data_IF_419079068499
#
_entry.id   IF_419079068499
#
_cell.length_a   1.000
_cell.length_b   1.000
_cell.length_c   1.000
_cell.angle_alpha   90.00
_cell.angle_beta   90.00
_cell.angle_gamma   90.00
#
_symmetry.space_group_name_H-M   'P 1'
#
loop_
_entity.id
_entity.type
_entity.pdbx_description
1 polymer ?
#
# COMPACT_ATOMS: atom_id res chain seq x y z
N UNK A 1 -6.88 -31.07 13.16
CA UNK A 1 -7.87 -30.22 13.12
C UNK A 1 -7.66 -29.10 14.48
N UNK A 2 -7.84 -27.64 14.00
CA UNK A 2 -7.98 -27.21 15.20
C UNK A 2 -9.19 -26.40 14.56
N UNK A 3 -10.19 -26.94 15.73
CA UNK A 3 -11.68 -26.38 15.23
C UNK A 3 -11.67 -25.28 16.24
N UNK A 4 -12.30 -23.75 16.34
CA UNK A 4 -12.50 -22.72 16.68
C UNK A 4 -13.98 -22.19 16.55
N UNK A 5 -14.40 -21.82 17.54
CA UNK A 5 -16.12 -21.12 17.90
C UNK A 5 -15.90 -19.78 16.64
N UNK A 6 -16.74 -19.28 16.23
CA UNK A 6 -16.90 -18.36 15.23
C UNK A 6 -16.49 -17.18 15.75
N UNK A 7 -16.98 -17.00 16.99
CA UNK A 7 -17.28 -15.61 17.74
C UNK A 7 -15.53 -15.73 18.32
N UNK A 8 -14.67 -16.82 18.91
CA UNK A 8 -13.77 -16.81 18.88
C UNK A 8 -12.72 -16.05 17.69
N UNK A 9 -13.18 -16.64 16.45
CA UNK A 9 -12.34 -16.34 15.19
C UNK A 9 -12.11 -14.93 15.19
N UNK A 10 -13.67 -14.48 15.12
CA UNK A 10 -14.20 -12.95 14.86
C UNK A 10 -13.17 -12.31 15.54
N UNK A 11 -13.34 -11.94 16.96
CA UNK A 11 -12.78 -11.35 18.13
C UNK A 11 -11.05 -11.22 18.15
N UNK A 12 -10.44 -12.78 17.39
CA UNK A 12 -8.98 -12.25 17.02
C UNK A 12 -8.86 -11.79 15.71
N UNK A 13 -9.76 -11.76 14.61
CA UNK A 13 -9.45 -10.76 13.63
C UNK A 13 -9.52 -9.22 13.98
N UNK A 14 -10.68 -9.29 15.00
CA UNK A 14 -10.62 -7.41 15.28
C UNK A 14 -9.56 -7.02 16.08
N UNK A 15 -9.21 -8.37 17.11
CA UNK A 15 -8.04 -7.67 17.60
C UNK A 15 -6.67 -7.35 17.12
N UNK A 16 -6.74 -8.29 15.81
CA UNK A 16 -5.54 -8.12 14.71
C UNK A 16 -5.47 -6.92 13.80
N UNK A 17 -6.75 -5.93 14.10
CA UNK A 17 -7.23 -4.88 13.11
C UNK A 17 -7.59 -5.10 11.99
N UNK A 18 -7.78 -6.14 11.70
CA UNK A 18 -9.26 -6.49 10.45
C UNK A 18 -10.53 -6.25 10.85
N UNK A 19 -10.88 -5.17 9.46
CA UNK A 19 -11.81 -4.76 9.45
C UNK A 19 -13.24 -5.78 8.23
N UNK A 20 -14.21 -5.48 8.35
CA UNK A 20 -15.07 -5.91 7.16
C UNK A 20 -15.09 -7.32 7.01
N UNK A 21 -15.14 -7.93 8.52
CA UNK A 21 -15.05 -9.21 8.85
C UNK A 21 -16.47 -9.87 8.10
N UNK A 22 -16.69 -11.13 7.06
CA UNK A 22 -17.73 -11.85 6.57
C UNK A 22 -17.37 -13.09 6.91
N UNK A 23 -18.39 -13.65 7.65
CA UNK A 23 -18.55 -15.18 7.55
C UNK A 23 -19.42 -15.99 6.43
N UNK A 24 -19.10 -16.73 5.05
CA UNK A 24 -19.75 -16.65 3.92
C UNK A 24 -20.46 -17.84 4.46
N UNK A 25 -22.12 -17.71 3.92
CA UNK A 25 -22.86 -18.75 4.84
C UNK A 25 -23.45 -19.38 3.16
N UNK A 26 -23.49 -18.21 2.65
CA UNK A 26 -23.95 -19.02 1.47
C UNK A 26 -22.63 -18.48 0.21
N UNK A 27 -22.67 -19.40 -1.52
CA UNK A 27 -21.66 -19.03 -1.62
C UNK A 27 -21.55 -18.09 -2.62
N UNK A 28 -20.68 -17.22 -2.35
CA UNK A 28 -20.62 -16.09 -3.15
C UNK A 28 -19.68 -16.24 -4.71
N UNK A 29 -20.56 -16.33 -5.61
CA UNK A 29 -20.22 -16.90 -6.72
C UNK A 29 -19.47 -15.27 -7.56
N UNK A 30 -19.86 -13.99 -7.32
CA UNK A 30 -19.37 -13.15 -7.70
C UNK A 30 -17.83 -12.58 -7.20
N UNK A 31 -16.89 -13.32 -5.94
CA UNK A 31 -16.18 -13.11 -5.39
C UNK A 31 -15.38 -14.64 -5.65
N UNK A 32 -16.02 -15.58 -6.49
CA UNK A 32 -15.07 -17.24 -6.84
C UNK A 32 -14.90 -17.85 -5.67
N UNK A 33 -16.02 -17.64 -4.44
CA UNK A 33 -16.23 -18.47 -3.02
C UNK A 33 -17.49 -19.12 -3.00
N UNK A 34 -16.91 -20.59 -3.66
CA UNK A 34 -17.25 -21.68 -3.59
C UNK A 34 -17.01 -22.69 -3.15
N UNK A 35 -17.80 -23.42 -1.74
CA UNK A 35 -17.56 -24.08 -0.83
C UNK A 35 -18.63 -25.63 -0.78
N UNK A 36 -18.54 -26.40 -1.31
CA UNK A 36 -19.16 -27.80 -1.32
C UNK A 36 -19.80 -28.24 0.28
N UNK A 37 -18.96 -28.06 1.14
CA UNK A 37 -18.77 -28.65 2.42
C UNK A 37 -19.87 -27.81 3.25
N UNK A 38 -20.64 -28.57 4.02
CA UNK A 38 -22.00 -27.45 4.92
C UNK A 38 -21.38 -27.15 6.10
N UNK A 39 -19.96 -28.05 6.70
CA UNK A 39 -19.10 -28.01 7.99
C UNK A 39 -17.96 -26.72 7.72
N UNK A 40 -17.69 -26.28 6.88
CA UNK A 40 -16.36 -25.31 6.47
C UNK A 40 -17.09 -23.62 6.05
N UNK A 41 -16.76 -22.99 6.53
CA UNK A 41 -17.44 -21.28 6.00
C UNK A 41 -16.10 -20.69 5.82
N UNK A 42 -16.49 -20.44 4.54
CA UNK A 42 -15.10 -19.26 4.46
C UNK A 42 -15.09 -17.61 5.37
N UNK A 43 -14.13 -17.36 5.74
CA UNK A 43 -14.31 -15.98 6.05
C UNK A 43 -13.50 -15.14 5.62
N UNK A 44 -13.70 -13.99 5.04
CA UNK A 44 -13.20 -12.92 4.43
C UNK A 44 -12.58 -11.89 5.66
N UNK A 45 -11.57 -10.96 5.79
CA UNK A 45 -11.42 -9.87 6.35
C UNK A 45 -10.86 -9.29 5.89
N UNK A 46 -10.68 -7.55 5.97
CA UNK A 46 -9.68 -6.65 4.80
C UNK A 46 -8.73 -5.87 6.33
N UNK A 47 -7.50 -5.93 6.35
CA UNK A 47 -6.77 -4.89 6.93
C UNK A 47 -7.36 -3.50 7.10
N UNK A 48 -7.77 -2.68 7.83
CA UNK A 48 -8.17 -0.87 7.87
C UNK A 48 -7.14 -0.34 8.50
N UNK A 49 -5.34 -1.04 7.98
CA UNK A 49 -5.05 0.24 8.33
C UNK A 49 -4.72 1.40 7.35
N UNK A 50 -4.32 2.57 8.24
CA UNK A 50 -4.37 4.05 7.00
C UNK A 50 -3.49 3.46 5.48
N UNK A 51 -4.18 4.04 4.71
CA UNK A 51 -3.40 3.98 3.46
C UNK A 51 -1.58 4.31 3.47
N UNK A 52 -1.05 4.45 3.46
CA UNK A 52 0.69 5.29 3.49
C UNK A 52 1.37 5.07 2.47
N UNK A 53 2.23 6.25 2.12
CA UNK A 53 3.67 5.93 1.36
C UNK A 53 4.54 7.49 2.21
N UNK A 54 5.68 6.21 2.19
CA UNK A 54 6.86 7.08 2.87
C UNK A 54 8.01 6.72 2.20
N UNK A 55 9.58 7.46 1.99
CA UNK A 55 10.44 7.67 1.56
C UNK A 55 11.35 7.33 2.37
N UNK A 56 12.65 6.91 2.47
CA UNK A 56 13.61 6.45 3.44
C UNK A 56 15.04 6.46 2.74
N UNK A 57 16.01 7.07 2.70
CA UNK A 57 16.17 8.45 3.48
C UNK A 57 15.49 9.63 2.45
N UNK A 58 14.84 10.65 3.50
CA UNK A 58 14.33 11.43 3.26
C UNK A 58 14.46 12.68 4.09
N UNK A 59 15.17 13.90 3.91
CA UNK A 59 15.91 14.19 3.06
C UNK A 59 16.90 13.46 2.21
N UNK A 60 16.98 12.60 0.97
CA UNK A 60 18.01 12.18 0.54
C UNK A 60 19.63 12.68 0.87
N UNK A 61 20.53 11.59 1.50
CA UNK A 61 21.79 12.35 1.53
C UNK A 61 22.67 13.00 0.26
N UNK A 62 23.59 14.17 1.03
CA UNK A 62 24.30 14.76 -0.07
C UNK A 62 25.64 14.16 -0.55
N UNK A 63 25.90 13.81 -1.88
CA UNK A 63 26.97 12.76 -2.46
C UNK A 63 26.86 13.29 -3.91
N UNK A 64 28.59 12.34 -4.45
CA UNK A 64 28.10 12.80 -5.52
C UNK A 64 27.21 11.79 -6.49
N UNK A 65 26.73 11.96 -7.68
CA UNK A 65 25.99 11.53 -8.44
C UNK A 65 24.84 11.93 -7.64
N UNK A 66 23.33 11.06 -8.74
CA UNK A 66 22.18 10.88 -8.08
C UNK A 66 21.82 10.00 -6.97
N UNK A 67 21.02 10.50 -6.11
CA UNK A 67 20.72 9.82 -4.71
C UNK A 67 19.52 8.63 -4.48
N UNK A 68 19.93 8.00 -3.63
CA UNK A 68 18.89 6.97 -3.37
C UNK A 68 17.79 6.72 -2.17
N UNK A 69 16.68 6.81 -2.47
CA UNK A 69 15.83 6.91 -1.24
C UNK A 69 14.76 5.54 -1.89
N UNK A 70 14.30 4.71 -0.85
CA UNK A 70 13.38 3.58 -1.39
C UNK A 70 12.11 4.52 -0.60
N UNK A 71 11.27 4.34 -1.78
CA UNK A 71 9.66 4.49 -1.36
C UNK A 71 9.15 3.01 -0.88
N UNK A 72 8.39 3.32 -0.04
CA UNK A 72 7.65 2.02 0.46
C UNK A 72 5.99 2.37 0.94
N UNK A 73 5.14 1.73 0.62
CA UNK A 73 3.74 1.84 0.43
C UNK A 73 3.05 0.79 0.50
N UNK A 74 1.65 1.20 1.02
CA UNK A 74 0.58 0.40 1.45
C UNK A 74 -0.52 1.23 1.79
N UNK A 75 -1.72 0.26 0.51
CA UNK A 75 -3.06 0.96 0.27
C UNK A 75 -4.08 0.50 1.46
N UNK A 76 -3.55 -0.17 2.55
CA UNK A 76 -3.94 -0.36 3.68
C UNK A 76 -5.38 -1.32 3.73
N UNK A 77 -6.14 -1.72 2.79
CA UNK A 77 -7.39 -2.57 2.47
C UNK A 77 -7.01 -3.76 1.88
N UNK A 78 -4.88 -3.88 1.41
CA UNK A 78 -4.63 -5.01 0.29
C UNK A 78 -5.20 -4.56 -0.95
N UNK A 79 -6.21 -4.00 -1.14
CA UNK A 79 -6.08 -3.86 -2.59
C UNK A 79 -5.18 -3.43 -3.70
N UNK A 80 -5.64 -3.28 -4.65
CA UNK A 80 -4.37 -2.52 -5.76
C UNK A 80 -4.21 -1.50 -5.64
N UNK A 81 -3.01 -0.93 -5.66
CA UNK A 81 -2.81 0.35 -5.93
C UNK A 81 -2.11 0.96 -6.97
N UNK A 82 -1.45 1.96 -7.25
CA UNK A 82 -0.97 3.05 -7.93
C UNK A 82 0.20 4.21 -7.54
N UNK A 83 1.39 3.74 -7.88
CA UNK A 83 2.36 4.79 -7.48
C UNK A 83 2.97 5.72 -8.64
N UNK A 84 2.41 6.92 -8.57
CA UNK A 84 3.07 7.65 -9.59
C UNK A 84 3.59 8.70 -8.78
N UNK A 85 4.71 9.51 -9.72
CA UNK A 85 5.91 10.66 -9.13
C UNK A 85 5.61 11.37 -10.31
N UNK A 86 5.47 13.00 -9.60
CA UNK A 86 5.61 14.26 -10.41
C UNK A 86 7.01 15.16 -9.67
N UNK A 87 7.71 15.77 -10.61
CA UNK A 87 9.43 16.36 -10.38
C UNK A 87 8.62 17.79 -10.69
N UNK A 88 8.87 18.70 -9.57
CA UNK A 88 8.81 19.95 -9.70
C UNK A 88 6.98 20.60 -9.76
N UNK A 89 6.22 19.37 -9.27
CA UNK A 89 5.03 19.42 -9.81
C UNK A 89 4.36 19.61 -11.56
N UNK A 90 5.37 18.69 -12.07
CA UNK A 90 5.05 18.43 -13.60
C UNK A 90 4.29 17.26 -13.92
N UNK A 91 4.07 17.04 -15.01
CA UNK A 91 3.21 15.35 -15.67
C UNK A 91 3.34 14.47 -14.96
N UNK A 92 2.58 13.82 -13.82
CA UNK A 92 3.15 12.24 -13.39
C UNK A 92 3.31 11.14 -13.91
N UNK A 93 4.89 10.48 -14.10
CA UNK A 93 4.90 9.35 -14.55
C UNK A 93 4.77 8.11 -13.55
N UNK A 94 4.67 6.79 -14.38
CA UNK A 94 4.49 5.86 -13.21
C UNK A 94 5.52 5.07 -12.71
N UNK A 95 5.80 4.79 -11.43
CA UNK A 95 6.57 4.30 -10.49
C UNK A 95 6.29 3.15 -10.27
N UNK A 96 5.33 2.41 -10.18
CA UNK A 96 4.84 1.22 -9.63
C UNK A 96 3.49 0.97 -9.30
N UNK A 97 2.98 -0.58 -8.93
CA UNK A 97 1.51 -0.98 -8.95
C UNK A 97 2.18 -1.96 -7.72
N UNK A 98 1.32 -1.79 -6.96
CA UNK A 98 1.16 -3.66 -5.72
C UNK A 98 0.56 -3.02 -4.26
N UNK A 99 -0.40 -3.75 -3.82
CA UNK A 99 -1.15 -3.46 -2.59
C UNK A 99 -0.27 -2.85 -1.48
N UNK A 100 1.04 -3.51 -1.57
CA UNK A 100 1.94 -3.26 -0.58
C UNK A 100 3.42 -3.46 -1.21
N UNK A 101 4.32 -2.32 -1.50
CA UNK A 101 5.74 -2.64 -1.81
C UNK A 101 6.58 -1.99 -1.35
N UNK A 102 7.87 -1.76 -1.49
CA UNK A 102 9.44 -1.18 -0.96
C UNK A 102 10.36 -1.33 -2.20
N UNK A 103 10.38 -0.26 -2.78
CA UNK A 103 11.38 0.06 -3.82
C UNK A 103 12.02 1.01 -4.26
N UNK A 104 13.09 0.70 -4.51
CA UNK A 104 14.42 1.97 -4.34
C UNK A 104 13.62 2.58 -6.00
N UNK A 105 14.46 4.27 -5.54
CA UNK A 105 14.48 5.33 -6.42
C UNK A 105 15.87 5.91 -6.46
N UNK A 106 16.86 5.24 -7.21
CA UNK A 106 18.25 6.04 -7.04
C UNK A 106 18.62 7.34 -8.21
N UNK A 107 17.41 7.28 -8.57
CA UNK A 107 17.69 8.59 -9.14
C UNK A 107 17.33 10.23 -9.42
N UNK A 108 17.15 10.12 -7.46
CA UNK A 108 17.45 11.51 -7.30
C UNK A 108 17.93 12.61 -7.33
N UNK A 109 18.15 13.73 -7.81
CA UNK A 109 18.85 14.65 -7.73
C UNK A 109 19.03 15.82 -7.04
N UNK A 110 19.46 17.04 -6.96
CA UNK A 110 19.57 17.70 -5.89
C UNK A 110 18.96 18.59 -6.54
N UNK A 111 18.28 19.81 -5.67
CA UNK A 111 17.53 20.88 -6.82
C UNK A 111 16.32 20.84 -6.89
N UNK A 112 15.68 19.15 -7.06
CA UNK A 112 14.52 19.08 -7.27
C UNK A 112 13.30 18.52 -5.96
N UNK A 113 12.21 18.72 -6.20
CA UNK A 113 11.08 18.14 -5.28
C UNK A 113 10.54 17.06 -6.53
N UNK A 114 10.27 16.37 -5.61
CA UNK A 114 9.79 14.74 -6.24
C UNK A 114 8.70 14.36 -5.39
N UNK A 115 6.91 14.39 -5.89
CA UNK A 115 5.86 14.22 -5.02
C UNK A 115 5.90 12.52 -5.34
N UNK A 116 5.83 11.48 -4.65
CA UNK A 116 4.88 10.29 -4.89
C UNK A 116 3.58 10.32 -4.20
N UNK A 117 2.81 9.74 -5.13
CA UNK A 117 1.56 9.74 -4.92
C UNK A 117 0.64 8.26 -5.42
N UNK A 118 -0.06 8.01 -4.23
CA UNK A 118 -0.36 6.49 -4.15
C UNK A 118 -2.04 6.69 -4.36
N UNK A 119 -2.27 6.00 -4.87
CA UNK A 119 -3.75 5.68 -5.88
C UNK A 119 -4.50 4.83 -5.40
N UNK A 120 -5.92 4.99 -5.01
CA UNK A 120 -6.53 3.42 -5.20
C UNK A 120 -7.24 2.76 -6.55
N UNK A 121 -7.33 1.64 -7.07
CA UNK A 121 -8.73 1.46 -7.89
C UNK A 121 -7.86 1.50 -9.18
N UNK A 122 -7.98 1.86 -10.63
CA UNK A 122 -7.25 2.00 -11.59
C UNK A 122 -6.18 3.31 -11.75
N UNK A 123 -5.48 3.60 -12.68
CA UNK A 123 -4.77 4.38 -12.99
C UNK A 123 -5.64 6.07 -12.52
N UNK A 124 -4.54 6.80 -11.31
CA UNK A 124 -5.13 7.91 -11.11
C UNK A 124 -6.68 7.55 -10.49
N UNK A 125 -6.93 6.85 -9.43
CA UNK A 125 -8.00 6.94 -9.03
C UNK A 125 -7.93 7.87 -7.84
N UNK A 126 -8.77 7.31 -6.62
CA UNK A 126 -8.72 8.34 -5.16
C UNK A 126 -7.47 8.59 -4.42
N UNK A 127 -6.90 9.66 -4.42
CA UNK A 127 -5.42 9.71 -4.09
C UNK A 127 -5.53 9.53 -2.54
N UNK A 128 -4.62 8.59 -2.04
CA UNK A 128 -4.56 7.47 -0.82
C UNK A 128 -3.72 8.28 0.43
N UNK A 129 -2.80 8.42 -0.30
CA UNK A 129 -1.13 9.02 0.56
C UNK A 129 -0.74 9.79 -0.59
N UNK A 130 0.05 10.73 0.47
CA UNK A 130 1.61 11.49 -0.76
C UNK A 130 2.80 11.11 0.34
N UNK A 131 4.00 11.40 0.09
CA UNK A 131 5.12 12.07 0.52
C UNK A 131 5.81 12.74 -0.66
N UNK A 132 6.94 13.72 -0.10
CA UNK A 132 7.80 14.59 -0.80
C UNK A 132 9.13 14.08 -0.40
N UNK A 133 9.91 14.28 -1.46
CA UNK A 133 11.19 13.39 -1.71
C UNK A 133 12.16 14.85 -1.81
N UNK A 134 13.15 15.18 -1.24
CA UNK A 134 14.11 16.21 -1.67
C UNK A 134 15.43 15.34 -1.70
N UNK A 135 16.33 16.14 -1.72
CA UNK A 135 17.85 15.87 -1.41
C UNK A 135 18.39 16.62 -1.23
N UNK A 136 19.48 16.86 0.00
CA UNK A 136 20.72 17.74 0.31
C UNK A 136 21.43 18.17 -0.37
N UNK A 137 21.68 19.29 -0.49
CA UNK A 137 22.91 20.02 -1.29
C UNK A 137 23.75 20.13 -0.50
N UNK A 138 25.30 19.56 -1.09
CA UNK A 138 26.52 19.13 -0.38
C UNK A 138 27.17 20.36 -0.02
N UNK A 139 27.84 20.51 1.01
CA UNK A 139 28.24 21.47 1.83
C UNK A 139 29.10 21.87 0.92
N UNK A 140 29.50 23.37 0.94
CA UNK A 140 30.35 24.11 -0.22
C UNK A 140 30.86 24.65 0.99
#
# INVERSE_FOLDING_TARGET
>A
MRVFSENSIIQHLRNAAFHAIKVHREPDFAHGVWWPESWAFPISARSNMLPMIIASPNPVPAGEGTGTTTITWNTGDDTMGYVYVSVNDREESFFGRAPQSSTAANWIQTGFRYQFRLYDGTERGKLLAETTVTRNKPSS
#
